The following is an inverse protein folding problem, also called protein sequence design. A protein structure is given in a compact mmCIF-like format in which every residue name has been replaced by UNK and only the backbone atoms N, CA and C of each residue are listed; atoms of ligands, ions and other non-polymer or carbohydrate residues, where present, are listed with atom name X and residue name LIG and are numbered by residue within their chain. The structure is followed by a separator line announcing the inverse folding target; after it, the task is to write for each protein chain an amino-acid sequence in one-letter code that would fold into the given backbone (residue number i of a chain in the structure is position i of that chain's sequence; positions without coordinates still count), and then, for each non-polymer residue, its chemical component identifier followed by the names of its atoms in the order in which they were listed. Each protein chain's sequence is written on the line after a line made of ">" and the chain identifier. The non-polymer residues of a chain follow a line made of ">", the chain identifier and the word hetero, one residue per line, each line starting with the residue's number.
data_IF_984130699444
#
_entry.id   IF_984130699444
#
_cell.length_a   1.000
_cell.length_b   1.000
_cell.length_c   1.000
_cell.angle_alpha   90.00
_cell.angle_beta   90.00
_cell.angle_gamma   90.00
#
_symmetry.space_group_name_H-M   'P 1'
#
loop_
_entity.id
_entity.type
_entity.pdbx_description
1 polymer ?
#
# COMPACT_ATOMS: atom_id res chain seq x y z
N UNK A 1 -45.14 74.35 0.59
CA UNK A 1 -45.05 75.00 -0.29
C UNK A 1 -45.16 74.00 -1.39
N UNK A 2 -46.33 73.63 -1.87
CA UNK A 2 -47.04 72.78 -3.15
C UNK A 2 -47.24 71.48 -3.28
N UNK A 3 -48.53 70.78 -2.91
CA UNK A 3 -49.14 69.73 -3.25
C UNK A 3 -49.18 69.52 -4.57
N UNK A 4 -49.06 68.01 -4.94
CA UNK A 4 -49.79 67.86 -5.98
C UNK A 4 -49.46 66.17 -6.02
N UNK A 5 -50.94 65.53 -5.96
CA UNK A 5 -51.69 63.95 -6.31
C UNK A 5 -51.70 63.29 -7.54
N UNK A 6 -52.30 62.35 -7.61
CA UNK A 6 -52.71 61.27 -8.43
C UNK A 6 -51.79 60.24 -9.56
N UNK A 7 -52.01 59.35 -10.08
CA UNK A 7 -52.70 58.16 -9.75
C UNK A 7 -51.81 56.76 -9.90
N UNK A 8 -52.11 55.82 -9.19
CA UNK A 8 -53.02 54.56 -9.99
C UNK A 8 -52.50 53.39 -10.94
N UNK A 9 -52.49 52.33 -10.79
CA UNK A 9 -52.27 51.02 -11.56
C UNK A 9 -51.19 51.04 -12.54
N UNK A 10 -50.31 49.54 -12.19
CA UNK A 10 -51.58 48.30 -12.91
C UNK A 10 -50.41 47.03 -11.86
N UNK A 11 -50.86 45.75 -11.31
CA UNK A 11 -50.22 44.93 -11.40
C UNK A 11 -49.62 44.14 -12.59
N UNK A 12 -48.79 44.21 -12.97
CA UNK A 12 -48.17 43.43 -13.99
C UNK A 12 -47.60 42.19 -13.91
N UNK A 13 -47.76 41.14 -13.37
CA UNK A 13 -47.28 40.14 -12.77
C UNK A 13 -46.23 39.44 -14.21
N UNK A 14 -45.07 39.71 -13.56
CA UNK A 14 -43.96 39.21 -14.64
C UNK A 14 -43.78 38.18 -13.86
N UNK A 15 -43.86 36.90 -13.62
CA UNK A 15 -43.14 35.71 -13.34
C UNK A 15 -41.64 35.66 -13.89
N UNK A 16 -41.00 36.67 -13.33
CA UNK A 16 -39.56 35.78 -13.13
C UNK A 16 -38.97 35.05 -12.24
N UNK A 17 -39.87 33.50 -12.42
CA UNK A 17 -38.80 32.20 -11.54
C UNK A 17 -37.63 32.78 -11.15
N UNK A 18 -37.13 33.54 -9.99
CA UNK A 18 -36.15 33.25 -9.06
C UNK A 18 -36.30 31.52 -8.76
N UNK A 19 -35.97 31.02 -9.91
CA UNK A 19 -34.78 29.59 -9.22
C UNK A 19 -34.06 30.20 -8.43
N UNK A 20 -34.14 30.06 -7.29
CA UNK A 20 -32.72 29.94 -6.47
C UNK A 20 -32.47 28.65 -6.54
N UNK A 21 -31.36 28.67 -7.55
CA UNK A 21 -30.56 27.38 -7.27
C UNK A 21 -29.80 26.42 -6.18
N UNK A 22 -30.60 25.63 -6.19
CA UNK A 22 -29.94 24.82 -5.26
C UNK A 22 -28.20 24.81 -5.25
N UNK A 23 -27.57 25.26 -4.19
CA UNK A 23 -26.48 25.26 -4.00
C UNK A 23 -25.47 23.77 -4.16
N UNK A 24 -25.46 23.37 -5.19
CA UNK A 24 -25.04 21.87 -5.07
C UNK A 24 -24.13 21.74 -4.75
N UNK A 25 -23.88 21.71 -2.80
CA UNK A 25 -22.74 21.24 -2.09
C UNK A 25 -22.44 20.11 -2.57
N UNK A 26 -21.20 19.85 -2.95
CA UNK A 26 -20.68 18.96 -3.65
C UNK A 26 -20.28 18.13 -2.23
N UNK A 27 -20.48 17.40 -1.74
CA UNK A 27 -20.46 16.95 -0.74
C UNK A 27 -18.89 16.11 -1.13
N UNK A 28 -17.44 16.93 -0.59
CA UNK A 28 -16.44 16.02 -0.66
C UNK A 28 -16.15 14.86 0.04
N UNK A 29 -17.08 13.82 0.02
CA UNK A 29 -17.36 12.50 0.64
C UNK A 29 -15.66 12.38 -0.20
N UNK A 30 -15.23 12.04 1.05
CA UNK A 30 -13.72 11.43 1.19
C UNK A 30 -13.46 10.14 0.82
N UNK A 31 -13.42 9.59 -0.56
CA UNK A 31 -13.83 8.82 -1.38
C UNK A 31 -12.53 7.27 -1.25
N UNK A 32 -11.11 8.28 0.09
CA UNK A 32 -10.32 7.65 0.86
C UNK A 32 -10.36 6.22 1.70
N UNK A 33 -11.87 6.13 2.16
CA UNK A 33 -12.05 4.55 3.04
C UNK A 33 -12.25 3.30 2.10
N UNK A 34 -12.49 3.24 0.50
CA UNK A 34 -13.00 2.50 -0.46
C UNK A 34 -11.44 2.02 -0.75
N UNK A 35 -10.29 2.63 -0.98
CA UNK A 35 -8.76 2.17 -1.33
C UNK A 35 -7.69 1.42 -0.41
N UNK A 36 -7.12 0.80 -0.97
CA UNK A 36 -6.05 -0.05 -0.21
C UNK A 36 -5.27 1.35 0.15
N UNK A 37 -4.64 1.27 0.98
CA UNK A 37 -3.86 2.05 2.14
C UNK A 37 -2.38 1.32 2.57
N UNK A 38 -1.09 1.95 2.35
CA UNK A 38 -0.11 1.43 2.92
C UNK A 38 0.08 2.44 4.10
N UNK A 39 0.61 1.70 5.46
CA UNK A 39 1.16 2.45 6.28
C UNK A 39 2.10 1.97 7.24
N UNK A 40 3.00 2.83 7.87
CA UNK A 40 3.69 1.96 9.38
C UNK A 40 2.47 1.97 10.46
N UNK A 41 2.75 0.96 10.91
CA UNK A 41 1.78 1.02 11.89
C UNK A 41 3.14 -0.21 13.00
N UNK A 42 2.47 -1.49 13.42
CA UNK A 42 3.05 -2.09 14.56
C UNK A 42 2.67 -3.29 14.98
N UNK A 43 3.04 -4.33 14.47
CA UNK A 43 2.37 -5.83 15.12
C UNK A 43 3.60 -6.50 15.94
N UNK A 44 2.58 -7.66 16.80
CA UNK A 44 3.29 -8.78 17.65
C UNK A 44 4.48 -9.44 16.54
N UNK A 45 5.62 -9.70 17.05
CA UNK A 45 6.25 -10.08 16.65
C UNK A 45 7.43 -11.13 17.67
N UNK A 46 7.19 -12.38 17.96
CA UNK A 46 7.61 -13.55 18.68
C UNK A 46 7.08 -12.88 20.52
N UNK A 47 6.24 -12.18 20.40
CA UNK A 47 5.66 -11.92 21.75
C UNK A 47 6.14 -10.42 21.87
N UNK A 48 7.04 -9.60 20.99
CA UNK A 48 7.41 -8.40 21.04
C UNK A 48 6.11 -7.53 19.85
N UNK A 49 5.97 -5.71 20.48
CA UNK A 49 5.30 -5.49 19.70
C UNK A 49 6.78 -4.68 18.74
N UNK A 50 6.70 -5.15 17.38
CA UNK A 50 7.40 -4.07 16.35
C UNK A 50 6.87 -3.40 15.43
N UNK A 51 7.73 -2.41 14.96
CA UNK A 51 7.45 -1.66 13.58
C UNK A 51 7.17 -2.44 12.77
N UNK A 52 5.73 -2.12 11.90
CA UNK A 52 5.75 -2.90 10.31
C UNK A 52 4.72 -2.62 9.71
N UNK A 53 5.19 -2.30 8.38
CA UNK A 53 4.51 -2.04 6.95
C UNK A 53 3.05 -2.57 7.15
N UNK A 54 2.23 -2.38 7.23
CA UNK A 54 0.55 -2.91 7.50
C UNK A 54 -0.37 -1.90 6.13
N UNK A 55 -1.20 -3.26 5.57
CA UNK A 55 -1.77 -2.90 4.48
C UNK A 55 -3.02 -3.12 4.70
N UNK A 56 -3.94 -1.92 4.23
CA UNK A 56 -5.85 -1.53 4.81
C UNK A 56 -6.45 -1.56 3.87
N UNK A 57 -7.04 -2.84 3.37
CA UNK A 57 -7.74 -3.18 2.49
C UNK A 57 -9.12 -3.25 3.13
N UNK A 58 -10.05 -2.48 1.77
CA UNK A 58 -11.47 -2.26 2.78
C UNK A 58 -12.26 -3.52 2.27
N UNK A 59 -11.87 -4.41 1.59
CA UNK A 59 -12.62 -5.71 1.47
C UNK A 59 -12.46 -6.82 2.32
N UNK A 60 -11.21 -6.50 3.41
CA UNK A 60 -10.54 -7.05 4.54
C UNK A 60 -11.53 -7.30 5.62
N UNK A 61 -11.63 -7.72 6.75
CA UNK A 61 -12.03 -7.90 8.05
C UNK A 61 -11.36 -6.88 9.05
N UNK A 62 -9.35 -7.12 8.37
CA UNK A 62 -8.14 -6.40 9.65
C UNK A 62 -7.53 -6.31 8.61
N UNK A 63 -6.80 -4.99 9.36
CA UNK A 63 -5.37 -4.74 8.23
C UNK A 63 -4.49 -6.65 8.33
N UNK A 64 -3.71 -6.54 7.50
CA UNK A 64 -2.49 -7.48 7.36
C UNK A 64 -1.31 -6.54 7.68
N UNK A 65 -0.27 -7.72 8.00
CA UNK A 65 1.08 -6.76 8.23
C UNK A 65 2.11 -7.24 7.18
N UNK A 66 2.39 -6.72 6.32
CA UNK A 66 3.29 -6.81 5.19
C UNK A 66 4.88 -7.30 5.34
N UNK A 67 5.48 -6.50 6.53
CA UNK A 67 6.74 -6.67 6.66
C UNK A 67 6.78 -6.49 8.25
N UNK A 68 7.57 -7.15 8.65
CA UNK A 68 8.19 -6.92 10.08
C UNK A 68 9.76 -5.82 10.24
N UNK A 69 9.89 -5.19 10.91
CA UNK A 69 10.86 -4.59 10.75
C UNK A 69 11.68 -4.58 12.71
N UNK A 70 12.47 -5.82 12.77
CA UNK A 70 13.10 -6.32 13.97
C UNK A 70 14.07 -5.50 14.70
N UNK A 71 13.75 -4.97 15.65
CA UNK A 71 15.06 -4.25 16.65
C UNK A 71 16.09 -4.31 17.23
N UNK A 72 16.43 -5.82 16.86
CA UNK A 72 17.47 -6.78 16.98
C UNK A 72 18.35 -6.25 15.82
N UNK A 73 17.93 -6.27 14.83
CA UNK A 73 18.50 -6.01 12.88
C UNK A 73 19.28 -4.85 13.46
N UNK A 74 20.74 -4.81 13.50
CA UNK A 74 21.55 -3.44 13.23
C UNK A 74 22.03 -3.57 11.90
N UNK A 75 21.80 -4.35 11.09
CA UNK A 75 22.50 -4.52 9.64
C UNK A 75 22.73 -3.18 9.02
N UNK A 76 21.51 -2.12 9.21
CA UNK A 76 21.30 -1.26 8.39
C UNK A 76 22.30 0.21 9.21
N UNK A 77 22.41 0.09 10.62
CA UNK A 77 23.43 1.01 11.49
C UNK A 77 22.28 1.67 12.06
N UNK A 78 22.68 2.55 12.96
CA UNK A 78 21.85 3.82 13.46
C UNK A 78 20.83 4.60 12.57
N UNK A 79 21.60 4.81 11.57
CA UNK A 79 20.60 5.50 10.82
C UNK A 79 19.73 5.45 10.34
N UNK A 80 19.17 3.89 10.07
CA UNK A 80 18.17 3.19 9.85
C UNK A 80 17.64 2.61 10.35
N UNK A 81 17.09 3.41 11.48
CA UNK A 81 15.96 2.56 12.51
C UNK A 81 15.41 1.71 12.21
N UNK A 82 14.46 0.62 12.87
CA UNK A 82 13.08 0.03 12.24
C UNK A 82 12.27 0.51 12.33
N UNK A 83 11.91 1.54 12.79
CA UNK A 83 10.92 2.90 12.76
C UNK A 83 11.36 3.33 11.70
N UNK A 84 12.78 3.87 11.01
CA UNK A 84 12.67 4.89 9.82
C UNK A 84 12.51 3.74 8.61
N UNK A 85 13.03 2.88 9.10
CA UNK A 85 12.88 1.87 7.57
C UNK A 85 11.01 1.32 7.17
N UNK A 86 10.18 1.30 8.31
CA UNK A 86 8.93 0.94 8.37
C UNK A 86 8.56 2.29 7.45
N UNK A 87 8.57 3.79 8.14
CA UNK A 87 8.10 4.72 6.95
C UNK A 87 8.26 5.11 6.02
N UNK A 88 9.52 5.16 5.59
CA UNK A 88 10.59 4.96 4.65
C UNK A 88 9.71 3.62 3.31
N UNK A 89 9.38 2.64 3.99
CA UNK A 89 8.86 1.58 2.84
C UNK A 89 7.95 1.80 2.76
N UNK A 90 6.73 1.74 3.92
CA UNK A 90 5.17 2.38 3.68
C UNK A 90 4.76 2.82 2.71
N UNK A 91 5.58 4.38 3.13
CA UNK A 91 5.14 5.09 1.72
C UNK A 91 5.83 5.04 0.52
N UNK A 92 7.09 4.03 0.57
CA UNK A 92 7.12 3.77 -0.91
C UNK A 92 6.06 2.80 -1.70
N UNK A 93 5.60 1.38 -0.55
CA UNK A 93 4.57 0.70 -1.13
C UNK A 93 3.14 1.21 -1.52
N UNK A 94 2.76 2.57 -0.65
CA UNK A 94 1.42 3.59 -0.83
C UNK A 94 1.87 4.00 -2.44
N UNK A 95 3.05 4.84 -2.65
CA UNK A 95 3.11 5.33 -3.48
C UNK A 95 3.18 4.69 -4.92
N UNK A 96 3.58 3.90 -4.80
CA UNK A 96 3.77 2.74 -5.77
C UNK A 96 2.47 2.04 -6.81
N UNK A 97 1.81 1.89 -5.03
CA UNK A 97 0.22 1.40 -5.07
C UNK A 97 -0.60 2.79 -5.78
N UNK A 98 -0.58 3.63 -5.60
CA UNK A 98 -1.24 4.58 -6.31
C UNK A 98 -0.66 5.30 -7.29
N UNK A 99 0.72 4.98 -7.71
CA UNK A 99 0.65 5.03 -9.12
C UNK A 99 0.33 3.78 -10.24
N UNK A 100 0.89 2.57 -9.81
CA UNK A 100 0.93 1.22 -10.53
C UNK A 100 -0.06 0.28 -9.94
N UNK A 101 -0.75 0.41 -8.81
CA UNK A 101 -1.51 -1.30 -8.38
C UNK A 101 -0.62 -1.77 -7.51
N UNK A 102 0.82 -1.67 -7.59
CA UNK A 102 2.30 -2.35 -7.10
C UNK A 102 2.60 -3.69 -8.29
N UNK A 103 1.94 -3.11 -9.14
CA UNK A 103 2.14 -4.15 -10.74
C UNK A 103 2.81 -5.54 -10.53
N UNK A 104 4.25 -5.80 -10.79
CA UNK A 104 4.93 -7.33 -10.96
C UNK A 104 6.10 -5.93 -9.59
N UNK A 105 6.05 -7.43 -8.71
CA UNK A 105 6.83 -7.60 -7.59
C UNK A 105 8.02 -7.90 -8.08
N UNK A 106 9.27 -7.77 -8.20
CA UNK A 106 10.26 -8.62 -8.48
C UNK A 106 11.82 -8.52 -7.58
N UNK A 107 13.11 -8.88 -7.81
CA UNK A 107 14.42 -8.09 -7.39
C UNK A 107 15.19 -7.78 -8.59
N UNK A 108 15.92 -7.19 -8.05
CA UNK A 108 16.96 -6.25 -9.38
C UNK A 108 18.66 -6.15 -8.28
N UNK A 109 19.28 -6.00 -9.35
CA UNK A 109 20.75 -5.51 -8.75
C UNK A 109 20.56 -3.96 -8.83
N UNK A 110 20.85 -3.22 -8.02
CA UNK A 110 21.00 -1.46 -8.41
C UNK A 110 22.09 -0.61 -8.02
N UNK A 111 22.62 0.13 -8.75
CA UNK A 111 23.71 0.68 -8.65
C UNK A 111 23.78 1.79 -8.40
N UNK A 112 22.28 2.54 -8.32
CA UNK A 112 22.28 3.86 -7.70
C UNK A 112 21.87 4.15 -6.48
N UNK A 113 21.98 3.08 -5.33
CA UNK A 113 22.05 3.31 -3.86
C UNK A 113 23.19 3.07 -3.31
N UNK A 114 24.48 4.18 -3.11
CA UNK A 114 25.49 3.76 -3.27
C UNK A 114 27.13 3.61 -3.72
N UNK A 115 28.07 3.66 -3.26
CA UNK A 115 29.24 3.21 -4.02
C UNK A 115 29.23 1.63 -4.70
N UNK A 116 28.43 1.06 -5.02
CA UNK A 116 28.21 -0.47 -5.39
C UNK A 116 26.86 -0.93 -5.73
N UNK A 117 27.00 -2.36 -5.75
CA UNK A 117 25.35 -2.80 -5.86
C UNK A 117 25.02 -3.59 -4.71
N UNK A 118 23.42 -3.02 -5.22
CA UNK A 118 22.80 -3.38 -3.64
C UNK A 118 21.27 -4.02 -3.99
N UNK A 119 21.36 -5.31 -3.58
CA UNK A 119 20.44 -6.03 -4.37
C UNK A 119 19.00 -5.32 -3.51
N UNK A 120 17.84 -5.41 -4.37
CA UNK A 120 16.29 -4.82 -4.14
C UNK A 120 15.22 -5.47 -4.29
N UNK A 121 14.25 -5.67 -3.62
CA UNK A 121 12.67 -5.77 -3.76
C UNK A 121 12.46 -4.37 -4.38
N UNK A 122 11.66 -4.67 -5.66
CA UNK A 122 10.80 -3.34 -6.45
C UNK A 122 9.83 -4.10 -7.00
N UNK A 123 8.66 -3.05 -7.58
CA UNK A 123 7.62 -3.11 -8.44
C UNK A 123 7.49 -2.56 -9.37
N UNK A 124 7.73 -3.11 -10.49
CA UNK A 124 7.42 -2.87 -11.85
C UNK A 124 6.52 -3.02 -12.59
N UNK A 125 6.41 -2.10 -14.13
CA UNK A 125 4.80 -2.07 -14.94
C UNK A 125 5.30 -3.26 -15.71
N UNK A 126 6.08 -3.74 -15.73
CA UNK A 126 6.78 -4.69 -16.83
C UNK A 126 7.14 -5.83 -16.30
N UNK A 127 7.10 -6.96 -17.17
CA UNK A 127 8.16 -8.03 -16.84
C UNK A 127 9.33 -7.82 -17.78
N UNK A 128 10.36 -8.22 -17.38
CA UNK A 128 11.86 -7.61 -17.94
C UNK A 128 12.54 -6.05 -17.91
N UNK A 129 11.44 -5.30 -17.10
CA UNK A 129 12.43 -3.78 -16.72
C UNK A 129 12.80 -3.83 -15.85
N UNK A 130 14.26 -3.03 -15.44
CA UNK A 130 14.84 -2.98 -14.47
C UNK A 130 14.18 -2.13 -13.70
N UNK A 131 15.03 -2.13 -12.46
CA UNK A 131 14.24 -0.99 -11.22
C UNK A 131 14.88 0.01 -11.20
N UNK A 132 13.53 1.23 -11.38
CA UNK A 132 14.31 2.69 -10.93
C UNK A 132 14.42 2.89 -9.55
N UNK A 133 14.65 4.22 -9.31
CA UNK A 133 14.47 4.91 -7.91
C UNK A 133 13.19 4.82 -7.67
N UNK A 134 12.18 4.95 -8.48
CA UNK A 134 10.84 4.99 -7.93
C UNK A 134 10.19 3.74 -7.91
N UNK A 135 11.01 2.60 -8.17
CA UNK A 135 9.88 1.46 -8.27
C UNK A 135 10.83 0.42 -7.42
N UNK A 136 11.64 1.19 -6.31
CA UNK A 136 12.14 0.49 -4.98
C UNK A 136 11.34 0.69 -4.20
N UNK A 137 11.08 -0.73 -3.72
CA UNK A 137 10.45 -0.79 -2.16
C UNK A 137 11.01 -0.94 -1.08
N UNK A 138 12.05 -2.28 -1.05
CA UNK A 138 13.18 -1.88 0.47
C UNK A 138 14.46 -2.49 -0.40
N UNK A 139 15.16 -2.02 0.72
CA UNK A 139 16.76 -2.74 0.32
C UNK A 139 17.10 -4.14 0.91
N UNK A 140 17.58 -4.84 0.83
CA UNK A 140 17.92 -6.59 0.83
C UNK A 140 19.72 -5.90 1.95
N UNK A 141 19.91 -7.05 2.70
CA UNK A 141 20.89 -7.91 3.01
C UNK A 141 22.04 -8.22 2.71
N UNK A 142 23.04 -7.83 2.27
CA UNK A 142 23.93 -8.29 0.96
C UNK A 142 23.79 -10.10 1.56
N UNK A 143 23.35 -10.59 2.50
CA UNK A 143 23.56 -12.17 2.84
C UNK A 143 22.28 -12.49 2.39
N UNK A 144 21.13 -11.72 1.99
CA UNK A 144 19.68 -12.53 1.57
C UNK A 144 19.86 -12.79 -0.02
N UNK A 145 19.08 -13.76 0.21
CA UNK A 145 18.93 -14.26 -1.53
C UNK A 145 17.56 -13.88 -1.75
N UNK A 146 17.52 -12.64 -2.92
CA UNK A 146 16.55 -12.19 -3.14
C UNK A 146 15.35 -13.04 -4.49
N UNK A 147 15.67 -13.84 -4.24
CA UNK A 147 14.27 -15.06 -5.04
C UNK A 147 13.56 -15.98 -3.48
N UNK A 148 14.65 -16.10 -2.78
CA UNK A 148 13.86 -16.49 -1.43
C UNK A 148 13.14 -15.49 -0.42
N UNK A 149 13.78 -13.95 -0.72
CA UNK A 149 12.97 -13.06 0.18
C UNK A 149 11.61 -13.63 -0.89
N UNK A 150 11.28 -12.68 -2.15
CA UNK A 150 10.23 -12.75 -2.84
C UNK A 150 9.52 -13.54 -2.67
N UNK A 151 10.51 -14.86 -2.66
CA UNK A 151 9.22 -16.20 -2.50
C UNK A 151 8.78 -16.05 -0.83
N UNK A 152 8.92 -15.60 -0.04
CA UNK A 152 8.44 -16.07 1.41
C UNK A 152 7.41 -14.48 1.21
N UNK A 153 7.52 -13.11 0.56
CA UNK A 153 7.09 -12.29 0.64
C UNK A 153 5.57 -12.72 -0.07
N UNK A 154 5.87 -13.21 -1.34
CA UNK A 154 4.85 -13.86 -1.68
C UNK A 154 3.92 -14.65 -1.25
N UNK A 155 4.41 -15.96 -0.75
CA UNK A 155 3.69 -16.64 -0.37
C UNK A 155 3.05 -16.11 1.06
N UNK A 156 3.40 -15.43 2.02
CA UNK A 156 2.61 -14.36 2.29
C UNK A 156 1.32 -13.59 2.01
N UNK A 157 1.64 -13.16 0.89
CA UNK A 157 0.51 -12.78 -0.01
C UNK A 157 -0.62 -13.57 -0.39
N UNK A 158 -0.36 -14.93 -0.69
CA UNK A 158 -1.17 -15.15 -0.98
C UNK A 158 -2.29 -16.34 0.12
N UNK A 159 -1.80 -16.83 1.06
CA UNK A 159 -2.44 -16.81 2.35
C UNK A 159 -1.81 -16.40 3.53
N UNK A 160 -2.95 -15.05 3.50
CA UNK A 160 -2.04 -14.23 5.07
C UNK A 160 -2.41 -14.87 6.38
N UNK A 161 -3.14 -15.61 6.17
CA UNK A 161 -3.38 -16.30 7.42
C UNK A 161 -3.07 -17.96 7.87
N UNK A 162 -2.34 -18.14 6.69
CA UNK A 162 -1.47 -19.43 6.95
C UNK A 162 0.02 -19.32 6.95
N UNK A 163 0.38 -17.49 6.41
CA UNK A 163 1.78 -17.64 6.31
C UNK A 163 2.46 -16.51 7.16
N UNK A 164 3.56 -16.87 7.85
CA UNK A 164 4.21 -15.24 8.80
C UNK A 164 4.69 -14.38 7.76
N UNK A 165 4.70 -13.31 7.88
CA UNK A 165 4.96 -12.18 7.83
C UNK A 165 6.27 -12.01 7.38
N UNK A 166 7.38 -11.50 6.88
CA UNK A 166 8.49 -11.12 6.55
C UNK A 166 9.09 -10.97 7.73
N UNK A 167 9.82 -11.81 8.07
CA UNK A 167 10.97 -11.51 8.95
C UNK A 167 11.94 -11.78 8.71
N UNK A 168 13.26 -10.75 9.20
CA UNK A 168 15.06 -10.79 8.85
C UNK A 168 15.33 -11.35 9.78
N UNK A 169 15.73 -12.76 9.41
CA UNK A 169 16.77 -13.19 10.34
C UNK A 169 18.58 -13.34 10.00
N UNK A 170 19.16 -13.99 10.69
CA UNK A 170 20.57 -13.69 10.19
C UNK A 170 21.78 -14.98 9.59
N UNK A 171 20.51 -15.68 8.84
CA UNK A 171 20.71 -16.84 8.14
C UNK A 171 21.12 -16.81 6.67
N UNK A 172 22.09 -17.64 6.37
CA UNK A 172 22.22 -17.32 4.42
C UNK A 172 22.32 -18.36 3.52
N UNK A 173 21.68 -17.99 2.59
CA UNK A 173 22.07 -18.62 1.31
C UNK A 173 22.48 -17.70 0.16
N UNK A 174 22.93 -18.12 -0.49
CA UNK A 174 23.39 -17.46 -2.21
C UNK A 174 22.73 -17.58 -3.18
N UNK A 175 22.48 -16.46 -4.12
CA UNK A 175 22.12 -16.29 -4.93
C UNK A 175 23.45 -16.25 -6.64
N UNK A 176 22.61 -17.63 -6.81
CA UNK A 176 23.65 -17.79 -7.99
C UNK A 176 22.62 -16.43 -9.58
N UNK A 177 23.50 -16.68 -10.23
CA UNK A 177 22.98 -15.61 -11.18
C UNK A 177 21.86 -16.02 -12.30
N UNK A 178 20.98 -14.72 -12.43
CA UNK A 178 20.52 -14.69 -14.06
C UNK A 178 18.50 -14.97 -14.20
N UNK A 179 18.09 -15.83 -12.94
CA UNK A 179 16.45 -15.57 -13.33
C UNK A 179 15.43 -15.06 -12.38
N UNK A 180 15.10 -13.68 -12.87
CA UNK A 180 14.54 -13.20 -11.86
C UNK A 180 12.90 -13.60 -11.86
N UNK A 181 12.35 -13.51 -10.82
CA UNK A 181 11.10 -14.01 -10.45
C UNK A 181 9.84 -12.68 -10.64
N UNK A 182 8.99 -12.72 -11.09
CA UNK A 182 8.25 -11.88 -10.83
C UNK A 182 6.77 -12.41 -10.40
N UNK A 183 6.00 -11.45 -9.81
CA UNK A 183 4.81 -11.91 -9.19
C UNK A 183 3.28 -10.53 -9.12
N UNK A 184 2.42 -11.17 -9.74
CA UNK A 184 1.51 -10.31 -9.60
C UNK A 184 0.98 -9.83 -8.36
N UNK A 185 1.24 -8.57 -8.26
CA UNK A 185 0.93 -8.51 -6.60
C UNK A 185 -0.59 -7.48 -6.83
N UNK A 186 -1.13 -7.47 -7.22
CA UNK A 186 -2.54 -6.74 -7.74
C UNK A 186 -3.43 -7.76 -7.69
N UNK A 187 -3.18 -8.93 -8.20
CA UNK A 187 -4.34 -9.91 -8.33
C UNK A 187 -4.39 -10.52 -7.05
N UNK A 188 -3.80 -10.49 -6.18
CA UNK A 188 -3.20 -11.39 -4.57
C UNK A 188 -4.39 -10.20 -3.91
N UNK A 189 -4.12 -8.97 -4.18
CA UNK A 189 -5.07 -8.37 -3.32
C UNK A 189 -6.37 -7.98 -3.09
N UNK A 190 -6.48 -8.31 -4.86
CA UNK A 190 -8.02 -8.11 -4.78
C UNK A 190 -8.99 -9.75 -4.84
N UNK A 191 -7.89 -10.52 -4.80
CA UNK A 191 -8.43 -12.15 -4.59
C UNK A 191 -8.44 -12.44 -3.66
N UNK A 192 -8.23 -11.83 -2.33
CA UNK A 192 -7.96 -11.97 -1.26
C UNK A 192 -9.07 -12.72 -0.07
N UNK A 193 -10.23 -12.53 -0.69
CA UNK A 193 -11.58 -13.08 -0.46
C UNK A 193 -11.75 -14.68 -1.24
N UNK A 194 -11.04 -15.47 -1.90
CA UNK A 194 -11.50 -16.63 -2.43
C UNK A 194 -11.37 -17.68 -1.02
N UNK A 195 -10.52 -17.90 -0.27
CA UNK A 195 -10.39 -19.68 -0.07
C UNK A 195 -10.57 -19.02 2.07
N UNK A 196 -10.88 -17.77 2.46
CA UNK A 196 -11.14 -18.10 4.10
C UNK A 196 -12.96 -18.64 4.39
N UNK A 197 -13.33 -18.66 2.95
CA UNK A 197 -15.01 -19.19 3.34
C UNK A 197 -15.31 -20.76 3.33
N UNK A 198 -14.34 -20.98 3.29
CA UNK A 198 -14.59 -22.86 2.90
C UNK A 198 -14.50 -23.93 4.40
N UNK A 199 -13.65 -22.91 5.47
CA UNK A 199 -13.20 -24.03 6.31
C UNK A 199 -13.83 -23.35 7.67
N UNK A 200 -15.29 -22.43 7.75
CA UNK A 200 -16.45 -22.29 8.76
C UNK A 200 -17.84 -22.66 9.07
N UNK A 201 -17.69 -24.23 7.78
CA UNK A 201 -19.21 -25.01 7.78
C UNK A 201 -18.72 -26.34 7.61
N UNK A 202 -17.99 -27.08 8.53
CA UNK A 202 -18.39 -28.31 8.80
C UNK A 202 -18.02 -28.79 10.10
N UNK A 203 -18.91 -28.02 11.11
CA UNK A 203 -18.89 -29.10 12.33
C UNK A 203 -20.28 -28.21 12.71
N UNK A 204 -21.30 -29.03 12.16
CA UNK A 204 -23.19 -29.05 12.63
C UNK A 204 -23.46 -30.46 12.67
N UNK A 205 -23.77 -31.76 13.81
CA UNK A 205 -24.65 -32.46 14.17
C UNK A 205 -23.39 -33.56 13.63
#
# INVERSE_FOLDING_TARGET
>A
MNLKYLSLVICGSIFVSSACSKENQADATNNNSERVTFSCGTSQLNGETVPATVVNNPKLPQPLTVIYFDPNNGYFGSEWTPQKRCEEVSQRFQAIYDRDSLGYITVDRAQWIRDGEVNVVCSTKKIDTRCEEDDLLFTLQTQDDPNEVLQDFMAFRQAPSKNQALTRSANKPTFEEGSRVYYDFADNLENAQSEEATEEDTTVF
#
